data_IF_213593972608
#
_entry.id   IF_213593972608
#
_cell.length_a   1.000
_cell.length_b   1.000
_cell.length_c   1.000
_cell.angle_alpha   90.00
_cell.angle_beta   90.00
_cell.angle_gamma   90.00
#
_symmetry.space_group_name_H-M   'P 1'
#
loop_
_entity.id
_entity.type
_entity.pdbx_description
1 polymer ?
#
# COMPACT_ATOMS: atom_id res chain seq x y z
N UNK A 1 27.64 65.52 -1.73
CA UNK A 1 27.05 64.92 -1.72
C UNK A 1 26.25 63.38 -2.23
N UNK A 2 26.88 63.26 -3.71
CA UNK A 2 26.65 62.10 -4.52
C UNK A 2 27.29 60.36 -3.82
N UNK A 3 27.98 60.86 -3.16
CA UNK A 3 29.04 59.60 -2.19
C UNK A 3 28.22 59.03 -1.34
N UNK A 4 27.64 59.82 -0.08
CA UNK A 4 26.73 59.04 0.63
C UNK A 4 25.44 58.71 -0.01
N UNK A 5 24.84 59.20 -1.16
CA UNK A 5 23.82 58.65 -1.14
C UNK A 5 23.96 57.07 -2.26
N UNK A 6 25.13 56.92 -2.37
CA UNK A 6 25.64 55.83 -3.04
C UNK A 6 26.01 54.75 -1.67
N UNK A 7 26.45 55.06 -0.78
CA UNK A 7 26.89 53.84 0.31
C UNK A 7 25.60 53.79 1.01
N UNK A 8 24.65 54.75 0.96
CA UNK A 8 22.86 54.72 1.54
C UNK A 8 22.22 53.61 1.00
N UNK A 9 22.20 53.61 -0.27
CA UNK A 9 21.79 52.79 -1.55
C UNK A 9 22.17 51.28 -1.46
N UNK A 10 23.13 50.92 -1.03
CA UNK A 10 24.15 49.78 -0.90
C UNK A 10 23.74 48.73 0.33
N UNK A 11 23.91 49.98 1.46
CA UNK A 11 23.22 49.56 2.94
C UNK A 11 21.87 48.66 2.93
N UNK A 12 20.83 49.79 2.47
CA UNK A 12 19.73 49.55 2.62
C UNK A 12 19.04 47.95 1.58
N UNK A 13 20.15 48.10 0.41
CA UNK A 13 19.72 46.54 -0.55
C UNK A 13 20.52 45.52 0.27
N UNK A 14 21.59 45.41 0.65
CA UNK A 14 21.72 44.76 1.57
C UNK A 14 21.15 43.89 2.92
N UNK A 15 20.47 44.97 3.37
CA UNK A 15 19.46 44.51 4.59
C UNK A 15 18.24 43.86 4.38
N UNK A 16 18.12 44.30 2.87
CA UNK A 16 16.80 43.48 2.14
C UNK A 16 16.60 41.83 1.67
N UNK A 17 18.11 41.60 1.72
CA UNK A 17 18.33 40.03 1.45
C UNK A 17 18.68 39.17 2.46
N UNK A 18 19.14 39.54 3.83
CA UNK A 18 18.41 39.24 4.88
C UNK A 18 17.76 39.21 5.63
N UNK A 19 16.68 39.71 4.98
CA UNK A 19 15.29 39.55 6.24
C UNK A 19 14.37 38.20 5.35
N UNK A 20 14.57 37.58 4.68
CA UNK A 20 13.54 36.71 3.98
C UNK A 20 14.34 34.89 3.31
N UNK A 21 15.50 34.65 4.37
CA UNK A 21 16.06 33.12 4.64
C UNK A 21 14.79 32.88 6.03
N UNK A 22 13.75 32.62 5.43
CA UNK A 22 12.74 31.36 6.43
C UNK A 22 13.87 30.28 6.10
N UNK A 23 13.85 30.13 7.93
CA UNK A 23 14.77 28.93 7.64
C UNK A 23 13.09 27.53 8.52
N UNK A 24 13.00 27.02 6.91
CA UNK A 24 12.08 25.91 6.97
C UNK A 24 12.62 25.19 7.87
N UNK A 25 12.03 24.85 8.77
CA UNK A 25 11.35 24.10 10.26
C UNK A 25 11.98 22.78 9.45
N UNK A 26 13.26 21.92 9.23
CA UNK A 26 12.82 20.67 9.18
C UNK A 26 12.13 20.29 10.08
N UNK A 27 11.08 18.77 9.94
CA UNK A 27 10.86 18.08 10.86
C UNK A 27 10.69 18.51 12.02
N UNK A 28 10.44 18.61 12.58
CA UNK A 28 10.96 19.05 14.05
C UNK A 28 10.82 17.20 15.25
N UNK A 29 10.34 16.50 14.79
CA UNK A 29 10.45 15.24 15.17
C UNK A 29 10.46 14.22 14.02
N UNK A 30 11.34 13.14 14.14
CA UNK A 30 11.58 12.23 13.66
C UNK A 30 10.26 10.83 14.65
N UNK A 31 9.58 10.77 14.19
CA UNK A 31 8.22 9.56 14.57
C UNK A 31 9.14 7.93 14.12
N UNK A 32 9.45 7.73 15.23
CA UNK A 32 10.37 6.51 14.72
C UNK A 32 9.24 4.97 14.94
N UNK A 33 8.93 4.07 14.29
CA UNK A 33 8.10 2.73 14.76
C UNK A 33 9.28 1.88 14.56
N UNK A 34 9.71 1.19 15.61
CA UNK A 34 10.38 -0.05 15.84
C UNK A 34 10.08 -0.69 16.58
N UNK A 35 10.09 -2.67 16.06
CA UNK A 35 9.53 -3.76 17.07
C UNK A 35 10.68 -4.80 16.85
N UNK A 36 10.52 -5.89 17.54
CA UNK A 36 11.64 -6.87 18.03
C UNK A 36 11.27 -7.73 16.46
N UNK A 37 10.30 -7.76 15.92
CA UNK A 37 10.13 -8.57 14.57
C UNK A 37 8.94 -7.85 14.00
N UNK A 38 8.78 -8.79 12.31
CA UNK A 38 7.16 -7.74 11.76
C UNK A 38 6.34 -7.71 12.02
N UNK A 39 5.69 -9.10 13.55
CA UNK A 39 4.78 -8.74 13.40
C UNK A 39 4.00 -8.10 14.71
N UNK A 40 5.69 -7.25 15.51
CA UNK A 40 5.25 -6.56 16.69
C UNK A 40 5.20 -5.05 16.24
N UNK A 41 5.97 -5.05 14.58
CA UNK A 41 6.34 -3.63 13.84
C UNK A 41 4.76 -3.22 13.26
N UNK A 42 4.01 -4.49 12.68
CA UNK A 42 2.60 -4.63 11.88
C UNK A 42 2.06 -4.21 12.75
N UNK A 43 1.83 -4.81 14.44
CA UNK A 43 0.98 -4.16 15.32
C UNK A 43 1.24 -2.83 16.04
N UNK A 44 2.38 -2.22 16.20
CA UNK A 44 2.44 -0.77 16.62
C UNK A 44 2.05 0.36 15.14
N UNK A 45 2.04 -0.39 14.22
CA UNK A 45 1.26 0.44 13.12
C UNK A 45 -0.11 0.28 13.28
N UNK A 46 -0.61 -0.47 13.82
CA UNK A 46 -2.21 -0.97 13.67
C UNK A 46 -2.39 0.20 15.08
N UNK A 47 -1.81 -0.15 16.12
CA UNK A 47 -2.06 0.23 17.13
C UNK A 47 -2.23 2.05 17.09
N UNK A 48 -1.84 2.80 16.24
CA UNK A 48 -2.24 4.42 15.40
C UNK A 48 -3.60 4.44 15.12
N UNK A 49 -4.23 3.76 15.16
CA UNK A 49 -5.59 3.73 15.42
C UNK A 49 -6.81 3.21 15.67
N UNK A 50 -8.23 3.22 16.22
CA UNK A 50 -9.15 2.58 16.62
C UNK A 50 -9.11 1.76 15.42
N UNK A 51 -9.41 -0.04 16.07
CA UNK A 51 -10.33 -1.00 14.58
C UNK A 51 -11.16 -1.98 15.53
N UNK A 52 -11.85 -2.17 15.02
CA UNK A 52 -13.04 -3.69 14.74
C UNK A 52 -12.63 -4.65 13.58
N UNK A 53 -11.84 -4.40 12.63
CA UNK A 53 -11.96 -5.01 11.65
C UNK A 53 -10.08 -5.45 11.41
N UNK A 54 -9.44 -6.15 11.05
CA UNK A 54 -8.37 -6.36 10.77
C UNK A 54 -8.24 -7.34 9.48
N UNK A 55 -7.01 -7.17 8.94
CA UNK A 55 -6.73 -8.45 8.09
C UNK A 55 -5.05 -8.85 7.80
N UNK A 56 -5.45 -10.09 8.03
CA UNK A 56 -4.37 -10.92 7.76
C UNK A 56 -4.10 -11.27 6.87
N UNK A 57 -2.67 -11.50 6.72
CA UNK A 57 -1.41 -11.82 5.75
C UNK A 57 -0.52 -12.85 6.05
N UNK A 58 0.02 -13.50 5.23
CA UNK A 58 1.87 -14.36 5.43
C UNK A 58 2.68 -14.11 4.80
N UNK A 59 3.30 -13.23 5.41
CA UNK A 59 4.67 -12.78 4.54
C UNK A 59 5.70 -13.82 4.11
N UNK A 60 5.79 -14.80 5.21
CA UNK A 60 7.27 -15.89 5.13
C UNK A 60 6.72 -17.21 3.69
N UNK A 61 5.27 -16.97 3.21
CA UNK A 61 5.45 -17.88 2.19
C UNK A 61 4.60 -17.72 1.07
N UNK A 62 3.83 -16.76 0.99
CA UNK A 62 3.21 -15.75 0.04
C UNK A 62 2.90 -14.43 0.27
N UNK A 63 3.85 -13.47 0.27
CA UNK A 63 3.92 -11.86 0.25
C UNK A 63 3.11 -11.34 -0.83
N UNK A 64 3.01 -11.83 -2.04
CA UNK A 64 2.27 -11.77 -3.08
C UNK A 64 0.83 -11.50 -3.08
N UNK A 65 0.26 -12.46 -2.12
CA UNK A 65 -1.17 -12.84 -2.06
C UNK A 65 -1.51 -11.07 -1.25
N UNK A 66 -0.82 -10.75 -0.16
CA UNK A 66 -0.20 -9.77 1.05
C UNK A 66 -0.62 -8.34 -0.17
N UNK A 67 0.16 -8.92 -1.46
CA UNK A 67 0.45 -7.36 -1.76
C UNK A 67 -0.79 -6.21 -2.42
N UNK A 68 -2.21 -7.19 -2.34
CA UNK A 68 -3.43 -7.08 -3.03
C UNK A 68 -4.19 -5.97 -1.79
N UNK A 69 -4.14 -6.95 -0.27
CA UNK A 69 -4.37 -5.82 0.76
C UNK A 69 -4.86 -4.65 0.85
N UNK A 70 -3.72 -3.83 0.29
CA UNK A 70 -3.85 -1.89 0.72
C UNK A 70 -5.20 -1.61 0.67
N UNK A 71 -5.30 -1.92 -1.00
CA UNK A 71 -6.45 -0.53 -0.65
C UNK A 71 -8.03 -1.38 -0.47
N UNK A 72 -7.90 -2.94 0.60
CA UNK A 72 -8.88 -3.22 1.63
C UNK A 72 -8.48 -2.76 2.38
N UNK A 73 -7.43 -2.54 3.28
CA UNK A 73 -7.12 -1.81 4.17
C UNK A 73 -7.98 -0.36 4.37
N UNK A 74 -7.73 0.47 3.14
CA UNK A 74 -8.33 1.66 3.15
C UNK A 74 -9.56 1.70 3.25
N UNK A 75 -10.46 0.66 1.94
CA UNK A 75 -11.74 0.65 2.27
C UNK A 75 -12.46 0.32 3.51
N UNK A 76 -12.15 -0.80 4.20
CA UNK A 76 -12.17 -1.08 5.04
C UNK A 76 -11.75 -0.09 7.03
N UNK A 77 -11.03 0.77 6.45
CA UNK A 77 -10.41 1.13 7.55
C UNK A 77 -10.09 0.40 8.55
N UNK A 78 -8.79 -0.62 7.93
CA UNK A 78 -8.45 -1.77 8.83
C UNK A 78 -6.96 -1.87 8.72
N UNK A 79 -6.50 -2.25 9.70
CA UNK A 79 -4.96 -2.51 9.82
C UNK A 79 -4.79 -4.02 8.99
N UNK A 80 -3.29 -3.99 8.39
CA UNK A 80 -2.90 -5.22 7.81
C UNK A 80 -2.06 -5.55 9.17
N UNK A 81 -2.40 -7.07 9.57
CA UNK A 81 -1.59 -7.57 10.08
C UNK A 81 -0.88 -8.65 9.89
N UNK A 82 0.53 -9.33 10.40
CA UNK A 82 0.87 -10.29 10.18
C UNK A 82 0.73 -11.80 11.00
N UNK A 83 0.96 -13.03 9.86
CA UNK A 83 0.82 -13.83 10.29
C UNK A 83 0.95 -15.71 10.20
N UNK A 84 1.48 -16.36 10.39
CA UNK A 84 2.28 -17.36 9.77
C UNK A 84 1.48 -18.66 9.05
N UNK A 85 1.51 -19.38 8.67
CA UNK A 85 0.58 -20.59 7.83
C UNK A 85 0.14 -21.01 8.80
N UNK A 86 0.54 -21.47 9.94
CA UNK A 86 -0.18 -22.68 10.90
C UNK A 86 -0.58 -21.90 12.10
N UNK A 87 0.29 -20.92 12.81
CA UNK A 87 -0.13 -20.46 14.20
C UNK A 87 -0.05 -18.60 13.76
N UNK A 88 -0.78 -18.20 14.83
CA UNK A 88 -1.25 -16.56 14.62
C UNK A 88 0.15 -16.02 15.85
N UNK A 89 1.39 -15.90 15.14
CA UNK A 89 1.85 -15.03 16.19
C UNK A 89 1.87 -14.35 17.82
N UNK A 90 2.00 -13.88 18.35
CA UNK A 90 1.95 -13.58 19.70
C UNK A 90 1.56 -11.93 20.04
N UNK A 91 2.28 -11.58 19.35
CA UNK A 91 1.64 -9.93 18.67
C UNK A 91 1.30 -9.88 18.50
N UNK A 92 0.67 -10.53 17.33
CA UNK A 92 -0.71 -10.57 16.18
C UNK A 92 -1.74 -10.56 17.28
N UNK A 93 -1.89 -11.71 17.91
CA UNK A 93 -2.90 -12.24 19.01
C UNK A 93 -3.26 -11.31 19.82
N UNK A 94 -2.43 -9.98 20.24
CA UNK A 94 -2.19 -9.33 21.12
C UNK A 94 -3.33 -8.05 20.39
N UNK A 95 -3.01 -8.25 19.29
CA UNK A 95 -3.79 -6.67 18.70
C UNK A 95 -5.35 -7.37 18.47
N UNK A 96 -5.54 -8.65 18.13
CA UNK A 96 -6.65 -9.12 17.50
C UNK A 96 -7.75 -9.03 18.73
N UNK A 97 -7.95 -9.13 20.64
CA UNK A 97 -8.57 -9.00 21.37
C UNK A 97 -9.45 -8.23 20.99
N UNK A 98 -9.90 -7.21 20.64
CA UNK A 98 -11.07 -6.49 20.64
C UNK A 98 -11.24 -6.03 19.17
N UNK A 99 -11.03 -7.05 18.37
CA UNK A 99 -11.20 -7.25 16.70
C UNK A 99 -12.35 -7.96 16.75
N UNK A 100 -13.48 -7.79 16.13
CA UNK A 100 -14.92 -8.46 15.79
C UNK A 100 -14.75 -9.32 14.40
N UNK A 101 -14.81 -8.82 13.26
CA UNK A 101 -14.39 -9.35 11.87
C UNK A 101 -12.91 -9.45 11.66
N UNK A 102 -12.06 -10.55 10.71
CA UNK A 102 -11.12 -10.92 10.09
C UNK A 102 -11.75 -11.26 8.88
N UNK A 103 -10.31 -10.40 7.88
CA UNK A 103 -10.23 -10.74 6.58
C UNK A 103 -8.79 -11.62 6.17
N UNK A 104 -8.86 -12.76 5.86
CA UNK A 104 -8.09 -13.46 5.38
C UNK A 104 -7.84 -13.48 4.30
N UNK A 105 -6.52 -12.75 3.70
CA UNK A 105 -5.91 -13.14 2.22
C UNK A 105 -4.28 -14.07 1.61
N UNK A 106 -5.35 -14.83 1.16
CA UNK A 106 -4.74 -16.10 0.55
C UNK A 106 -5.04 -17.56 1.10
N UNK A 107 -5.27 -18.05 -0.01
CA UNK A 107 -5.45 -19.63 0.68
C UNK A 107 -4.88 -20.48 1.52
N UNK A 108 -5.53 -21.83 1.75
CA UNK A 108 -4.86 -22.42 2.95
C UNK A 108 -3.48 -22.80 3.07
N UNK A 109 -3.31 -23.02 1.43
CA UNK A 109 -1.57 -22.99 1.69
C UNK A 109 -0.91 -21.99 2.32
N UNK A 110 -1.42 -20.85 1.98
CA UNK A 110 -0.81 -19.28 2.60
C UNK A 110 -1.26 -19.55 4.22
N UNK A 111 -2.61 -19.67 4.96
CA UNK A 111 -2.79 -19.38 6.09
C UNK A 111 -3.67 -20.81 6.05
N UNK A 112 -3.16 -21.54 6.86
CA UNK A 112 -4.18 -22.66 7.27
C UNK A 112 -5.35 -22.84 7.75
N UNK A 113 -6.70 -23.85 7.55
CA UNK A 113 -7.91 -23.91 8.32
C UNK A 113 -8.03 -23.70 9.50
N UNK A 114 -6.35 -24.22 10.28
CA UNK A 114 -6.44 -23.93 11.75
C UNK A 114 -6.39 -22.34 12.67
N UNK A 115 -5.61 -21.82 11.63
CA UNK A 115 -5.67 -20.25 11.69
C UNK A 115 -6.84 -19.80 11.80
N UNK A 116 -8.15 -20.19 10.57
CA UNK A 116 -9.07 -19.74 10.72
C UNK A 116 -9.98 -19.96 11.61
N UNK A 117 -9.77 -21.33 11.83
CA UNK A 117 -10.85 -22.09 12.87
C UNK A 117 -10.67 -21.29 14.63
N UNK A 118 -9.30 -21.72 14.72
CA UNK A 118 -8.97 -19.84 15.95
C UNK A 118 -9.37 -18.88 15.91
N UNK A 119 -9.32 -18.46 15.08
CA UNK A 119 -10.51 -17.29 15.11
C UNK A 119 -11.83 -17.19 15.51
N UNK A 120 -12.36 -17.80 14.78
CA UNK A 120 -13.65 -18.45 14.56
C UNK A 120 -14.22 -18.51 15.84
N UNK A 121 -13.37 -19.64 16.90
CA UNK A 121 -13.88 -19.83 18.05
C UNK A 121 -13.44 -19.02 19.12
N UNK A 122 -12.60 -18.01 18.89
CA UNK A 122 -12.65 -16.17 19.28
C UNK A 122 -14.44 -15.23 19.44
N UNK A 123 -14.79 -16.42 18.49
CA UNK A 123 -16.87 -15.60 18.14
C UNK A 123 -15.99 -14.47 17.13
N UNK A 124 -14.88 -14.42 16.06
CA UNK A 124 -14.70 -13.30 15.27
C UNK A 124 -15.46 -13.69 14.11
N UNK A 125 -16.42 -12.67 12.91
CA UNK A 125 -16.55 -12.85 12.10
C UNK A 125 -15.66 -13.08 10.80
N UNK A 126 -15.31 -14.21 10.56
CA UNK A 126 -13.70 -14.56 9.05
C UNK A 126 -14.78 -14.87 8.03
N UNK A 127 -13.50 -13.87 7.12
CA UNK A 127 -14.02 -14.25 6.03
C UNK A 127 -12.67 -14.04 5.25
N UNK A 128 -12.32 -15.35 4.65
CA UNK A 128 -11.34 -15.34 3.33
C UNK A 128 -11.69 -15.18 1.95
N UNK A 129 -10.39 -14.51 1.71
CA UNK A 129 -10.25 -13.93 0.04
C UNK A 129 -9.09 -15.18 -0.44
N UNK A 130 -9.47 -16.00 -1.60
CA UNK A 130 -8.89 -16.47 -1.95
C UNK A 130 -8.92 -16.40 -3.61
N UNK A 131 -8.14 -17.05 -4.05
CA UNK A 131 -8.26 -17.29 -5.42
C UNK A 131 -7.36 -18.66 -5.75
N UNK A 132 -6.85 -19.13 -7.12
CA UNK A 132 -6.42 -20.59 -7.49
C UNK A 132 -4.37 -20.02 -7.49
N UNK A 133 -4.40 -18.63 -8.04
CA UNK A 133 -3.16 -17.94 -7.49
C UNK A 133 -3.35 -16.38 -7.35
N UNK A 134 -2.16 -16.14 -6.82
CA UNK A 134 -1.89 -14.27 -6.22
C UNK A 134 -2.66 -14.14 -7.62
N UNK A 135 -3.14 -13.57 -8.75
CA UNK A 135 -3.69 -13.13 -9.52
C UNK A 135 -4.89 -12.90 -9.72
N UNK A 136 -5.80 -14.38 -9.00
CA UNK A 136 -6.82 -14.21 -8.89
C UNK A 136 -7.27 -13.71 -7.57
N UNK A 137 -6.57 -14.41 -6.84
CA UNK A 137 -6.38 -13.47 -4.99
C UNK A 137 -6.75 -12.18 -5.24
N UNK A 138 -5.83 -11.37 -6.01
CA UNK A 138 -5.96 -9.93 -5.81
C UNK A 138 -6.91 -9.34 -7.06
N UNK A 139 -7.37 -10.19 -8.07
CA UNK A 139 -8.83 -10.04 -8.25
C UNK A 139 -10.02 -10.12 -7.37
N UNK A 140 -10.29 -10.88 -6.54
CA UNK A 140 -10.68 -11.41 -5.58
C UNK A 140 -11.48 -10.14 -4.84
N UNK A 141 -10.16 -9.73 -4.30
CA UNK A 141 -9.63 -8.61 -2.90
C UNK A 141 -10.32 -7.37 -4.02
N UNK A 142 -9.84 -6.68 -5.51
CA UNK A 142 -10.32 -5.95 -6.12
C UNK A 142 -12.13 -6.13 -5.93
N UNK A 143 -12.97 -7.29 -6.32
CA UNK A 143 -14.46 -7.28 -6.00
C UNK A 143 -15.19 -6.99 -4.46
N UNK A 144 -13.90 -7.37 -3.53
CA UNK A 144 -14.56 -7.06 -2.22
C UNK A 144 -14.22 -5.68 -1.98
N UNK A 145 -13.71 -5.01 -2.68
CA UNK A 145 -13.50 -3.46 -2.43
C UNK A 145 -14.69 -2.47 -3.37
N UNK A 146 -14.79 -3.61 -4.44
CA UNK A 146 -15.71 -3.11 -5.37
C UNK A 146 -17.36 -3.11 -4.59
N UNK A 147 -17.54 -3.83 -3.57
CA UNK A 147 -18.65 -4.20 -2.80
C UNK A 147 -18.73 -3.47 -1.63
N UNK A 148 -17.91 -3.03 -1.23
CA UNK A 148 -17.69 -2.00 -0.25
C UNK A 148 -17.89 -0.58 -0.63
N UNK A 149 -17.08 -0.41 -1.60
CA UNK A 149 -17.01 1.22 -2.50
C UNK A 149 -17.13 0.92 -3.82
N UNK A 150 -17.49 1.63 -4.74
CA UNK A 150 -17.76 1.45 -5.85
C UNK A 150 -16.13 1.96 -6.48
N UNK A 151 -15.75 0.68 -7.36
CA UNK A 151 -14.21 1.20 -7.97
C UNK A 151 -14.22 1.75 -9.04
N UNK A 152 -13.37 2.81 -9.31
CA UNK A 152 -13.32 3.93 -10.55
C UNK A 152 -11.95 4.12 -10.70
N UNK A 153 -10.75 3.73 -10.10
CA UNK A 153 -9.32 3.69 -9.92
C UNK A 153 -9.08 2.13 -10.17
N UNK A 154 -7.92 1.62 -10.33
CA UNK A 154 -7.35 0.51 -10.44
C UNK A 154 -5.80 0.55 -11.17
N UNK A 155 -5.14 0.02 -10.17
CA UNK A 155 -3.52 -0.15 -10.15
C UNK A 155 -3.09 -1.40 -10.63
N UNK A 156 -2.16 -2.19 -11.71
CA UNK A 156 -1.84 -3.20 -12.31
C UNK A 156 -0.65 -3.00 -11.90
N UNK A 157 0.07 -3.99 -11.15
CA UNK A 157 1.33 -4.45 -11.26
C UNK A 157 1.85 -5.99 -11.49
N UNK A 158 2.92 -6.23 -11.88
CA UNK A 158 3.30 -7.58 -12.29
C UNK A 158 3.62 -8.68 -10.67
N UNK A 159 2.65 -9.71 -11.03
CA UNK A 159 2.56 -10.60 -9.68
C UNK A 159 3.50 -11.37 -9.39
N UNK A 160 4.87 -11.67 -10.57
CA UNK A 160 5.76 -11.98 -10.25
C UNK A 160 7.24 -11.93 -10.31
N UNK A 161 7.61 -10.11 -10.79
CA UNK A 161 8.62 -9.36 -10.43
C UNK A 161 8.31 -8.36 -10.52
N UNK A 162 7.08 -7.70 -9.70
CA UNK A 162 6.78 -6.49 -9.53
C UNK A 162 6.51 -6.24 -7.90
N UNK A 163 6.61 -6.55 -7.05
CA UNK A 163 6.60 -6.45 -5.79
C UNK A 163 6.81 -5.22 -5.46
N UNK A 164 8.33 -4.76 -5.48
CA UNK A 164 8.40 -3.91 -4.96
C UNK A 164 7.61 -2.57 -5.52
N UNK A 165 7.05 -2.57 -6.97
CA UNK A 165 6.23 -1.67 -7.42
C UNK A 165 5.26 -1.93 -6.66
N UNK A 166 4.29 -2.47 -6.30
CA UNK A 166 3.23 -2.78 -5.80
C UNK A 166 3.37 -2.57 -4.43
N UNK A 167 4.63 -2.68 -3.55
CA UNK A 167 4.70 -1.88 -2.64
C UNK A 167 4.97 -0.46 -2.74
N UNK A 168 5.32 -0.03 -3.88
CA UNK A 168 5.43 1.62 -3.81
C UNK A 168 3.86 1.99 -3.97
N UNK A 169 3.40 1.46 -4.50
CA UNK A 169 1.70 2.11 -4.90
C UNK A 169 0.75 1.86 -3.55
N UNK A 170 1.21 1.19 -2.27
CA UNK A 170 0.61 0.93 -1.47
C UNK A 170 -0.28 1.70 -0.59
N UNK A 171 0.24 3.18 -0.67
CA UNK A 171 0.04 4.24 0.24
C UNK A 171 -1.20 4.83 -0.78
N UNK A 172 -1.13 4.71 -1.76
CA UNK A 172 -1.76 5.23 -2.92
C UNK A 172 -3.41 4.63 -2.82
N UNK A 173 -2.54 3.25 -2.98
CA UNK A 173 -3.86 2.62 -2.93
C UNK A 173 -4.76 2.35 -1.90
N UNK A 174 -4.32 2.68 -1.00
CA UNK A 174 -5.11 2.62 1.03
C UNK A 174 -5.75 3.76 0.87
N UNK A 175 -5.19 4.77 0.31
CA UNK A 175 -5.95 6.04 0.39
C UNK A 175 -7.48 6.65 -0.54
N UNK A 176 -6.87 5.86 -1.57
CA UNK A 176 -8.09 6.16 -2.59
C UNK A 176 -9.12 4.76 -2.68
N UNK A 177 -8.08 3.79 -1.68
CA UNK A 177 -9.76 2.71 -1.40
C UNK A 177 -9.71 1.98 -3.09
N UNK A 178 -8.43 2.20 -3.90
CA UNK A 178 -8.32 1.74 -4.90
C UNK A 178 -7.71 0.65 -4.95
N UNK A 179 -8.01 -0.81 -5.85
CA UNK A 179 -7.71 -2.17 -5.80
C UNK A 179 -5.90 -2.20 -6.59
N UNK A 180 -5.24 -2.74 -6.38
CA UNK A 180 -3.94 -3.20 -6.50
C UNK A 180 -4.31 -4.63 -7.09
N UNK A 181 -4.26 -4.77 -8.68
CA UNK A 181 -4.64 -6.22 -9.18
C UNK A 181 -3.13 -6.69 -10.19
N UNK A 182 -2.98 -8.00 -9.26
CA UNK A 182 -1.94 -8.60 -10.18
C UNK A 182 -2.11 -9.26 -11.45
N UNK A 183 -1.22 -8.59 -12.09
CA UNK A 183 -0.88 -9.42 -13.41
C UNK A 183 0.08 -10.48 -13.83
N UNK A 184 0.11 -10.80 -14.95
CA UNK A 184 1.26 -11.04 -15.58
C UNK A 184 2.30 -10.57 -15.93
N UNK A 185 1.74 -9.40 -16.51
CA UNK A 185 2.40 -8.09 -17.32
C UNK A 185 2.33 -7.73 -18.58
N UNK A 186 1.69 -9.04 -18.89
CA UNK A 186 1.51 -9.48 -20.34
C UNK A 186 -0.55 -8.53 -20.64
N UNK A 187 -1.40 -9.25 -19.88
CA UNK A 187 -2.23 -9.33 -20.53
C UNK A 187 -3.05 -9.01 -18.88
N UNK A 188 -4.28 -8.83 -19.46
CA UNK A 188 -5.49 -8.98 -17.87
C UNK A 188 -6.99 -9.96 -18.53
N UNK A 189 -7.41 -10.43 -17.91
CA UNK A 189 -8.92 -11.22 -17.98
C UNK A 189 -10.41 -10.68 -17.47
N UNK A 190 -10.06 -8.86 -17.74
CA UNK A 190 -10.85 -8.57 -17.13
C UNK A 190 -11.15 -6.84 -18.06
N UNK A 191 -12.06 -5.93 -18.06
CA UNK A 191 -12.02 -4.90 -18.68
C UNK A 191 -12.02 -3.80 -17.96
N UNK A 192 -10.76 -2.90 -18.27
CA UNK A 192 -10.70 -1.99 -17.38
C UNK A 192 -11.44 -0.23 -17.87
N UNK A 193 -12.24 -0.76 -19.23
CA UNK A 193 -13.20 0.20 -19.52
C UNK A 193 -13.86 1.22 -18.99
N UNK A 194 -14.21 2.41 -18.63
CA UNK A 194 -15.00 3.25 -17.62
C UNK A 194 -14.46 3.47 -16.22
N UNK A 195 -12.89 2.91 -16.47
CA UNK A 195 -11.90 3.06 -14.71
C UNK A 195 -10.69 3.94 -15.39
N UNK A 196 -9.93 4.86 -14.04
CA UNK A 196 -9.16 5.16 -14.37
C UNK A 196 -7.73 3.84 -14.16
N UNK A 197 -7.02 3.65 -14.93
CA UNK A 197 -6.15 2.67 -14.56
C UNK A 197 -4.45 2.87 -14.73
N UNK A 198 -4.10 2.38 -14.03
CA UNK A 198 -2.74 2.92 -13.82
C UNK A 198 -1.71 1.37 -14.01
N UNK A 199 -0.41 0.96 -14.46
CA UNK A 199 0.15 0.66 -14.38
C UNK A 199 1.26 0.71 -14.24
N UNK A 200 1.44 -0.10 -13.08
CA UNK A 200 3.13 0.00 -12.25
C UNK A 200 4.13 -0.89 -12.40
N UNK A 201 5.18 -0.01 -12.34
CA UNK A 201 6.81 -0.97 -13.11
C UNK A 201 7.03 -0.61 -14.36
N UNK A 202 8.08 -0.53 -14.57
CA UNK A 202 8.69 -0.46 -15.90
C UNK A 202 8.60 -1.47 -17.34
N UNK A 203 8.51 -1.56 -18.48
CA UNK A 203 9.10 -2.15 -19.86
C UNK A 203 9.23 -3.36 -18.89
N UNK A 204 10.10 -3.48 -18.46
CA UNK A 204 11.12 -5.41 -17.72
C UNK A 204 9.71 -5.95 -17.32
N UNK A 205 8.85 -5.43 -16.76
CA UNK A 205 8.30 -6.22 -15.66
C UNK A 205 6.26 -6.12 -16.24
N UNK A 206 6.11 -5.01 -17.05
CA UNK A 206 4.64 -4.75 -17.66
C UNK A 206 4.91 -4.05 -18.92
N UNK A 207 4.48 -5.17 -20.03
CA UNK A 207 4.59 -4.76 -21.51
C UNK A 207 3.43 -3.51 -21.67
N UNK A 208 4.50 -3.22 -22.91
CA UNK A 208 3.43 -1.95 -23.62
C UNK A 208 2.22 -1.99 -23.91
N UNK A 209 2.15 -3.64 -24.50
CA UNK A 209 0.83 -4.00 -25.24
C UNK A 209 -0.38 -3.71 -24.02
N UNK A 210 0.37 -4.15 -22.69
CA UNK A 210 -0.65 -4.11 -21.73
C UNK A 210 -0.96 -3.18 -21.49
N UNK A 211 -0.83 -1.77 -21.27
CA UNK A 211 -0.47 -0.21 -21.12
C UNK A 211 -1.25 0.05 -22.34
N UNK A 212 -1.44 0.03 -23.42
CA UNK A 212 -2.45 -0.15 -24.64
C UNK A 212 -3.66 -0.73 -24.80
N UNK A 213 -4.02 -1.99 -24.35
CA UNK A 213 -4.96 -2.45 -24.00
C UNK A 213 -5.83 -2.22 -23.05
N UNK A 214 -5.21 -1.97 -21.92
CA UNK A 214 -6.31 -1.23 -20.99
C UNK A 214 -6.11 0.53 -20.80
N UNK A 215 -5.43 1.02 -21.73
CA UNK A 215 -5.61 3.17 -22.19
C UNK A 215 -4.88 3.06 -20.51
N UNK A 216 -4.53 2.75 -20.02
CA UNK A 216 -3.32 3.10 -18.52
C UNK A 216 -2.79 4.01 -18.57
N UNK A 217 -2.56 4.48 -17.88
CA UNK A 217 -1.32 5.58 -17.16
C UNK A 217 -0.18 4.89 -16.95
N UNK A 218 1.36 4.83 -17.10
CA UNK A 218 2.31 4.47 -16.61
C UNK A 218 3.17 4.89 -15.22
N UNK A 219 3.25 4.25 -14.38
CA UNK A 219 4.01 4.91 -13.36
C UNK A 219 5.03 3.90 -13.01
N UNK A 220 6.55 3.86 -13.60
CA UNK A 220 7.25 3.29 -13.73
C UNK A 220 8.48 3.90 -14.33
N UNK A 221 9.77 2.91 -13.81
CA UNK A 221 11.30 3.06 -14.14
C UNK A 221 11.47 1.86 -14.48
N UNK A 222 13.31 1.99 -14.27
CA UNK A 222 14.29 0.63 -14.68
C UNK A 222 14.52 0.47 -13.54
N UNK A 223 14.61 1.22 -12.35
CA UNK A 223 14.72 0.58 -11.09
C UNK A 223 13.36 0.56 -9.82
N UNK A 224 13.53 -0.13 -8.41
CA UNK A 224 12.10 -0.10 -8.17
C UNK A 224 12.43 1.75 -7.23
N UNK A 225 13.63 2.16 -7.34
CA UNK A 225 13.45 3.62 -6.68
C UNK A 225 13.05 4.85 -8.04
N UNK A 226 12.81 4.51 -9.01
CA UNK A 226 12.34 5.27 -9.74
C UNK A 226 11.04 4.92 -10.19
N UNK A 227 10.37 3.88 -10.08
CA UNK A 227 9.31 3.74 -10.13
C UNK A 227 8.54 4.47 -8.54
N UNK A 228 9.06 3.90 -7.44
CA UNK A 228 8.39 5.27 -6.29
C UNK A 228 9.05 6.13 -6.41
N UNK A 229 10.00 7.01 -7.24
CA UNK A 229 9.75 8.15 -7.52
C UNK A 229 8.63 9.00 -8.15
N UNK A 230 8.40 8.14 -9.66
CA UNK A 230 7.43 8.28 -10.72
C UNK A 230 5.90 8.05 -10.20
N UNK A 231 5.68 7.73 -8.51
CA UNK A 231 4.64 7.57 -7.64
C UNK A 231 4.44 8.61 -6.96
N UNK A 232 5.09 9.33 -6.63
CA UNK A 232 5.38 10.38 -5.19
C UNK A 232 4.55 11.48 -5.88
N UNK A 233 5.44 11.90 -7.37
CA UNK A 233 5.33 13.14 -7.67
C UNK A 233 3.80 13.38 -8.46
#
# INVERSE_FOLDING_TARGET
>A
MKFYKRILTLTLSISFVFANIQLVDAISSVEKIQGKNKYEIAGKIADKNAYKTAILINTSNSIADGLSASGLAGALNAPILLTEKNTIPTETSARLKNVSKVYIIGGTYSISTSVENSLKSKKMKVVRIKGNDRIKTSYNVAKEINSIKKVNTVMLTNAYKGEADAISIASVAARDKAPIILTNGQSIPFSTSGLKSYVIGGTASMSTTLVNNTKSTRLGGSTRFETNKAIIK
#
